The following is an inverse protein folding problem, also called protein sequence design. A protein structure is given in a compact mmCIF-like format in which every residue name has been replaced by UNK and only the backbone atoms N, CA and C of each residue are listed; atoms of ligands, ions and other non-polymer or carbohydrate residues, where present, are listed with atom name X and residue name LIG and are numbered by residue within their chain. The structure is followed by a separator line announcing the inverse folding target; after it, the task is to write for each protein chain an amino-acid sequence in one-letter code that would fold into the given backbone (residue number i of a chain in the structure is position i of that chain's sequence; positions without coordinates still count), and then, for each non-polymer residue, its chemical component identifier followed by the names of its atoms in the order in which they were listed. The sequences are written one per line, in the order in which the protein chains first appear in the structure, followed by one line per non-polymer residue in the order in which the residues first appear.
data_IF_222745270265
#
_entry.id   IF_222745270265
#
_cell.length_a   1.000
_cell.length_b   1.000
_cell.length_c   1.000
_cell.angle_alpha   90.00
_cell.angle_beta   90.00
_cell.angle_gamma   90.00
#
_symmetry.space_group_name_H-M   'P 1'
#
loop_
_entity.id
_entity.type
_entity.pdbx_description
1 polymer ?
#
# COMPACT_ATOMS: atom_id res chain seq x y z
N UNK A 1 11.51 -3.72 -0.73
CA UNK A 1 10.94 -2.52 -0.39
C UNK A 1 12.22 -3.43 0.91
N UNK A 2 12.33 -2.44 2.09
CA UNK A 2 13.53 -2.37 3.17
C UNK A 2 12.91 -2.16 4.17
N UNK A 3 12.33 -3.41 5.05
CA UNK A 3 11.74 -3.08 6.37
C UNK A 3 12.33 -3.07 7.46
N UNK A 4 12.53 -2.21 8.63
CA UNK A 4 13.65 -1.47 9.58
C UNK A 4 12.87 -1.23 10.76
N UNK A 5 12.80 -2.52 11.49
CA UNK A 5 12.58 -2.28 12.67
C UNK A 5 13.59 -3.04 13.83
N UNK A 6 12.93 -2.12 15.05
CA UNK A 6 14.12 -1.70 16.12
C UNK A 6 14.52 -3.70 16.57
N UNK A 7 15.93 -3.57 17.00
CA UNK A 7 15.88 -5.02 18.03
C UNK A 7 14.84 -5.34 19.20
N UNK A 8 14.67 -6.83 19.57
CA UNK A 8 13.49 -7.08 20.12
C UNK A 8 12.17 -6.83 19.69
N UNK A 9 11.65 -6.21 18.99
CA UNK A 9 10.62 -6.05 17.96
C UNK A 9 10.06 -7.18 17.21
N UNK A 10 9.12 -8.21 16.71
CA UNK A 10 8.92 -9.23 16.47
C UNK A 10 8.42 -8.49 14.79
N UNK A 11 9.16 -9.09 13.85
CA UNK A 11 7.92 -8.83 12.21
C UNK A 11 7.14 -9.33 11.84
N UNK A 12 6.32 -9.23 11.25
CA UNK A 12 5.73 -10.15 10.15
C UNK A 12 5.97 -9.92 8.63
N UNK A 13 6.40 -11.17 8.42
CA UNK A 13 6.89 -11.50 6.65
C UNK A 13 5.14 -11.41 5.74
N UNK A 14 3.94 -11.67 6.23
CA UNK A 14 2.76 -10.97 5.44
C UNK A 14 2.64 -9.49 5.02
N UNK A 15 2.75 -9.15 6.21
CA UNK A 15 2.89 -7.30 5.84
C UNK A 15 3.76 -6.75 5.09
N UNK A 16 4.93 -7.37 5.08
CA UNK A 16 6.05 -6.99 4.21
C UNK A 16 5.86 -7.16 3.20
N UNK A 17 5.29 -8.53 2.74
CA UNK A 17 4.68 -8.99 1.47
C UNK A 17 4.15 -8.07 0.64
N UNK A 18 2.80 -7.76 1.55
CA UNK A 18 1.99 -7.01 1.34
C UNK A 18 2.34 -5.60 1.13
N UNK A 19 3.08 -5.24 1.23
CA UNK A 19 3.51 -3.93 1.49
C UNK A 19 3.99 -3.70 -0.17
N UNK A 20 5.12 -5.02 -0.31
CA UNK A 20 5.98 -4.99 -1.70
C UNK A 20 5.07 -5.01 -2.58
N UNK A 21 4.10 -5.46 -2.35
CA UNK A 21 2.95 -5.47 -4.06
C UNK A 21 2.33 -4.76 -4.27
N UNK A 22 1.82 -3.56 -3.21
CA UNK A 22 1.47 -2.83 -2.96
C UNK A 22 2.12 -1.61 -3.76
N UNK A 23 3.25 -1.71 -3.55
CA UNK A 23 4.60 -0.81 -4.27
C UNK A 23 4.80 -1.08 -5.91
N UNK A 24 4.67 -2.28 -5.67
CA UNK A 24 4.80 -2.96 -7.05
C UNK A 24 3.41 -2.75 -7.84
N UNK A 25 2.08 -2.61 -7.54
CA UNK A 25 1.36 -2.18 -8.09
C UNK A 25 0.98 -0.46 -8.37
N UNK A 26 1.09 0.24 -7.72
CA UNK A 26 1.39 1.47 -7.98
C UNK A 26 2.78 2.05 -8.59
N UNK A 27 3.54 1.60 -8.56
CA UNK A 27 4.64 1.58 -9.64
C UNK A 27 4.42 1.33 -11.23
N UNK A 28 3.07 -0.21 -11.45
CA UNK A 28 3.04 -0.12 -12.18
C UNK A 28 1.59 0.63 -13.16
N UNK A 29 0.68 1.16 -11.83
CA UNK A 29 0.00 1.76 -12.43
C UNK A 29 -0.21 3.56 -12.48
N UNK A 30 0.09 4.21 -12.82
CA UNK A 30 0.41 5.51 -11.92
C UNK A 30 -0.80 6.56 -12.41
N UNK A 31 -1.05 7.34 -11.04
CA UNK A 31 -2.28 7.99 -10.90
C UNK A 31 -2.98 7.16 -9.97
N UNK A 32 -3.16 5.89 -9.70
CA UNK A 32 -3.32 4.79 -8.66
C UNK A 32 -2.98 5.01 -7.41
N UNK A 33 -3.48 4.62 -6.31
CA UNK A 33 -3.19 4.59 -4.73
C UNK A 33 -3.98 3.67 -4.18
N UNK A 34 -3.07 2.70 -3.56
CA UNK A 34 -3.40 1.77 -2.56
C UNK A 34 -3.90 2.19 -1.19
N UNK A 35 -5.58 2.08 -0.76
CA UNK A 35 -6.01 2.27 0.20
C UNK A 35 -5.37 1.38 1.54
N UNK A 36 -5.29 1.81 2.74
CA UNK A 36 -5.23 1.12 4.06
C UNK A 36 -5.86 -0.73 4.10
N UNK A 37 -5.06 -1.05 4.06
CA UNK A 37 -5.09 -2.55 4.77
C UNK A 37 -5.16 -3.22 2.74
N UNK A 38 -4.88 -2.62 1.97
CA UNK A 38 -4.96 -3.00 0.53
C UNK A 38 -4.36 -4.37 0.33
N UNK A 39 -4.94 -5.48 -0.69
CA UNK A 39 -4.12 -6.51 -1.08
C UNK A 39 -4.93 -6.64 -2.53
N UNK A 40 -3.79 -7.41 -3.15
CA UNK A 40 -4.40 -7.38 -4.65
C UNK A 40 -5.32 -8.23 -4.83
N UNK A 41 -5.98 -7.53 -5.75
CA UNK A 41 -7.34 -7.60 -6.57
C UNK A 41 -8.45 -6.74 -5.86
N UNK A 42 -8.43 -6.07 -4.93
CA UNK A 42 -8.93 -4.75 -3.82
C UNK A 42 -8.90 -4.03 -4.99
N UNK A 43 -10.23 -3.08 -4.82
CA UNK A 43 -10.30 -1.61 -4.92
C UNK A 43 -9.03 -0.39 -4.91
N UNK A 44 -8.74 0.33 -5.66
CA UNK A 44 -8.03 1.54 -5.32
C UNK A 44 -8.65 2.62 -5.32
N UNK A 45 -8.03 3.74 -5.34
CA UNK A 45 -8.41 4.66 -5.64
C UNK A 45 -7.84 5.68 -6.37
N UNK A 46 -8.27 6.61 -6.93
CA UNK A 46 -7.53 7.27 -7.97
C UNK A 46 -7.15 8.78 -7.72
N UNK A 47 -6.72 9.73 -7.14
CA UNK A 47 -6.34 10.80 -6.43
C UNK A 47 -7.07 11.98 -7.18
N UNK A 48 -8.09 13.00 -6.77
CA UNK A 48 -8.52 13.81 -7.86
C UNK A 48 -9.32 14.80 -6.66
N UNK A 49 -9.33 16.38 -7.39
CA UNK A 49 -9.89 17.10 -6.35
C UNK A 49 -11.40 17.12 -6.16
N UNK A 50 -12.14 15.81 -7.01
CA UNK A 50 -13.96 15.61 -6.36
C UNK A 50 -13.81 14.78 -5.40
N UNK A 51 -12.74 14.19 -5.04
CA UNK A 51 -12.36 13.50 -3.87
C UNK A 51 -12.13 13.74 -2.93
N UNK A 52 -11.16 14.84 -2.42
CA UNK A 52 -11.08 15.52 -1.67
C UNK A 52 -12.09 15.93 -0.21
N UNK A 53 -12.11 15.27 0.73
CA UNK A 53 -12.89 15.06 1.72
C UNK A 53 -14.67 15.11 1.73
N UNK A 54 -14.19 13.95 0.88
CA UNK A 54 -15.34 12.23 0.48
C UNK A 54 -14.97 11.16 1.03
N UNK A 55 -13.45 10.59 1.42
CA UNK A 55 -13.68 9.53 2.14
C UNK A 55 -12.59 10.21 3.15
#
# INVERSE_FOLDING_TARGET
AMEITAEGIGRDAEDLMRKVKAAQYVAANPGEVCPAKWKEGEETLAPSLDLVGKI
#
